data_IF_228682534692
#
_entry.id   IF_228682534692
#
_cell.length_a   1.000
_cell.length_b   1.000
_cell.length_c   1.000
_cell.angle_alpha   90.00
_cell.angle_beta   90.00
_cell.angle_gamma   90.00
#
_symmetry.space_group_name_H-M   'P 1'
#
loop_
_entity.id
_entity.type
_entity.pdbx_description
1 polymer ?
#
# COMPACT_ATOMS: atom_id res chain seq x y z
N UNK A 1 -16.84 5.06 -14.44
CA UNK A 1 -15.60 4.94 -14.52
C UNK A 1 -15.32 5.62 -12.85
N UNK A 2 -14.20 4.35 -12.16
CA UNK A 2 -13.95 4.53 -10.97
C UNK A 2 -12.71 4.47 -10.80
N UNK A 3 -11.85 5.66 -10.07
CA UNK A 3 -10.00 5.35 -9.87
C UNK A 3 -10.12 6.24 -8.39
N UNK A 4 -8.84 5.27 -8.02
CA UNK A 4 -8.26 5.87 -6.73
C UNK A 4 -6.97 6.20 -7.06
N UNK A 5 -6.27 7.38 -6.87
CA UNK A 5 -4.93 7.48 -6.45
C UNK A 5 -4.67 7.81 -5.32
N UNK A 6 -3.50 7.04 -4.46
CA UNK A 6 -2.76 7.42 -3.28
C UNK A 6 -1.35 7.37 -3.01
N UNK A 7 -0.80 8.24 -2.43
CA UNK A 7 0.72 7.92 -2.18
C UNK A 7 1.05 7.38 -0.95
N UNK A 8 1.42 6.41 -0.39
CA UNK A 8 2.01 6.29 0.80
C UNK A 8 2.80 5.02 0.81
N UNK A 9 2.90 4.60 2.29
CA UNK A 9 4.60 3.87 2.24
C UNK A 9 3.75 2.44 2.65
N UNK A 10 4.51 1.02 2.32
CA UNK A 10 4.21 0.19 2.60
C UNK A 10 4.33 -0.45 3.85
N UNK A 11 3.52 -1.01 4.15
CA UNK A 11 3.51 -1.46 5.67
C UNK A 11 4.25 -2.92 5.75
N UNK A 12 4.35 -4.02 4.74
CA UNK A 12 4.87 -4.94 4.83
C UNK A 12 5.86 -5.34 3.43
N UNK A 13 6.68 -6.07 2.82
CA UNK A 13 6.63 -6.70 1.81
C UNK A 13 6.04 -6.91 1.08
N UNK A 14 5.95 -6.86 -0.55
CA UNK A 14 4.57 -7.96 -1.42
C UNK A 14 4.98 -9.35 -0.94
N UNK A 15 3.84 -9.68 -1.33
CA UNK A 15 3.78 -10.91 -1.48
C UNK A 15 2.70 -11.38 -2.65
N UNK A 16 3.57 -12.97 -3.26
CA UNK A 16 2.56 -13.31 -4.38
C UNK A 16 1.71 -14.37 -3.61
N UNK A 17 0.74 -14.14 -3.94
CA UNK A 17 -0.78 -15.17 -3.66
C UNK A 17 -0.95 -15.88 -4.75
N UNK A 18 -1.53 -16.75 -4.99
CA UNK A 18 -2.20 -17.85 -5.53
C UNK A 18 -3.76 -18.22 -5.22
N UNK A 19 -4.40 -17.96 -6.28
CA UNK A 19 -6.34 -18.15 -6.14
C UNK A 19 -6.56 -18.45 -7.43
N UNK A 20 -7.36 -19.56 -7.32
CA UNK A 20 -7.63 -20.56 -8.41
C UNK A 20 -6.95 -20.34 -9.91
N UNK A 21 -6.01 -21.16 -9.76
CA UNK A 21 -4.15 -20.88 -10.51
C UNK A 21 -3.97 -19.58 -10.95
N UNK A 22 -4.08 -18.45 -10.64
CA UNK A 22 -4.38 -17.10 -10.68
C UNK A 22 -3.28 -16.57 -9.78
N UNK A 23 -1.91 -16.39 -10.48
CA UNK A 23 -1.04 -15.33 -9.32
C UNK A 23 -1.25 -13.93 -9.32
N UNK A 24 -1.18 -13.24 -8.45
CA UNK A 24 -0.99 -11.93 -8.06
C UNK A 24 -0.38 -11.43 -6.85
N UNK A 25 0.18 -10.13 -6.95
CA UNK A 25 0.77 -9.94 -6.14
C UNK A 25 -0.36 -8.70 -5.03
N UNK A 26 0.26 -9.00 -3.61
CA UNK A 26 -0.75 -8.37 -2.92
C UNK A 26 0.43 -7.27 -1.79
N UNK A 27 -0.05 -6.40 -1.38
CA UNK A 27 0.99 -5.24 -0.69
C UNK A 27 -0.58 -4.59 0.03
N UNK A 28 0.11 -3.83 1.14
CA UNK A 28 -0.71 -3.31 1.67
C UNK A 28 0.30 -1.32 2.01
N UNK A 29 -0.67 -0.72 1.65
CA UNK A 29 -0.15 0.78 1.58
C UNK A 29 -0.62 1.66 2.88
N UNK A 30 -0.08 1.77 3.74
CA UNK A 30 -0.84 3.26 4.85
C UNK A 30 -0.50 4.01 4.23
N UNK A 31 -1.55 5.07 4.00
CA UNK A 31 -1.90 6.57 3.27
C UNK A 31 -2.13 7.81 5.04
N UNK A 32 -1.13 8.47 5.06
CA UNK A 32 -1.39 9.51 6.25
C UNK A 32 -1.76 10.69 5.95
N UNK A 33 -2.93 11.67 6.31
CA UNK A 33 -2.99 12.78 5.89
C UNK A 33 -3.31 13.51 7.42
N UNK A 34 -2.80 15.06 7.18
CA UNK A 34 -3.31 15.49 7.92
C UNK A 34 -3.97 16.41 7.34
N UNK A 35 -5.35 16.25 8.89
CA UNK A 35 -5.96 16.88 8.83
C UNK A 35 -6.21 18.18 9.65
N UNK A 36 -6.71 19.53 9.12
CA UNK A 36 -6.91 20.37 10.25
C UNK A 36 -8.13 20.84 10.55
N UNK A 37 -8.65 20.35 12.05
CA UNK A 37 -9.69 20.64 12.54
C UNK A 37 -10.05 21.84 13.60
N UNK A 38 -10.63 22.59 13.56
CA UNK A 38 -10.79 23.28 14.67
C UNK A 38 -9.80 24.21 15.41
N UNK A 39 -8.67 24.00 14.67
CA UNK A 39 -7.54 24.47 14.48
C UNK A 39 -6.56 23.43 15.12
N UNK A 40 -6.82 22.52 15.29
CA UNK A 40 -6.20 21.43 15.90
C UNK A 40 -5.83 20.60 14.01
N UNK A 41 -4.50 19.83 14.39
CA UNK A 41 -3.88 18.86 12.76
C UNK A 41 -3.79 17.80 13.57
N UNK A 42 -4.73 16.92 12.79
CA UNK A 42 -5.11 15.50 12.95
C UNK A 42 -4.41 14.56 12.10
N UNK A 43 -3.80 13.43 12.00
CA UNK A 43 -2.87 12.92 11.29
C UNK A 43 -4.23 11.71 11.33
N UNK A 44 -4.28 10.86 10.36
CA UNK A 44 -5.48 9.81 9.77
C UNK A 44 -4.81 9.40 8.95
N UNK A 45 -4.71 8.13 9.61
CA UNK A 45 -3.85 7.02 8.48
C UNK A 45 -5.05 6.17 7.91
N UNK A 46 -5.24 5.96 6.15
CA UNK A 46 -5.87 4.89 5.90
C UNK A 46 -4.93 4.02 5.38
N UNK A 47 -5.37 2.51 5.50
CA UNK A 47 -4.78 1.45 5.09
C UNK A 47 -5.70 1.01 4.00
N UNK A 48 -4.83 0.82 2.77
CA UNK A 48 -5.20 0.15 1.85
C UNK A 48 -4.65 -1.23 1.41
N UNK A 49 -5.41 -1.85 0.54
CA UNK A 49 -5.08 -3.64 0.82
C UNK A 49 -4.63 -3.55 -0.93
N UNK A 50 -3.61 -3.90 -1.34
CA UNK A 50 -3.58 -3.49 -2.59
C UNK A 50 -3.23 -5.00 -3.38
N UNK A 51 -4.12 -4.93 -4.72
CA UNK A 51 -3.77 -6.30 -5.43
C UNK A 51 -3.75 -6.06 -7.03
N UNK A 52 -1.72 -6.35 -7.30
CA UNK A 52 -1.20 -6.22 -8.74
C UNK A 52 -1.33 -7.57 -9.54
N UNK A 53 -2.43 -7.65 -10.70
CA UNK A 53 -2.75 -9.21 -11.24
C UNK A 53 -1.49 -9.47 -12.33
N UNK A 54 -0.20 -9.01 -11.95
CA UNK A 54 0.93 -9.14 -12.36
C UNK A 54 2.14 -9.48 -11.46
N UNK A 55 2.10 -10.70 -11.40
CA UNK A 55 3.34 -11.15 -10.49
C UNK A 55 4.54 -10.65 -11.04
N UNK A 56 4.71 -10.74 -12.16
CA UNK A 56 6.43 -10.49 -12.45
C UNK A 56 6.38 -9.25 -13.12
N UNK A 57 5.96 -8.33 -12.89
CA UNK A 57 5.72 -6.86 -12.61
C UNK A 57 7.64 -6.42 -12.30
N UNK A 58 8.35 -5.33 -13.07
CA UNK A 58 9.23 -5.51 -12.34
C UNK A 58 9.78 -4.37 -11.38
N UNK A 59 8.41 -3.87 -10.77
CA UNK A 59 8.07 -3.40 -9.60
C UNK A 59 8.22 -3.87 -8.41
N UNK A 60 8.22 -5.40 -8.52
CA UNK A 60 7.55 -6.39 -7.41
C UNK A 60 8.89 -6.54 -6.32
N UNK A 61 10.04 -6.67 -6.89
CA UNK A 61 10.93 -6.95 -5.79
C UNK A 61 11.68 -5.51 -5.38
N UNK A 62 11.30 -4.32 -5.44
CA UNK A 62 11.54 -2.81 -4.77
C UNK A 62 10.31 -2.59 -4.09
N UNK A 63 9.10 -3.74 -3.73
CA UNK A 63 7.90 -3.47 -3.09
C UNK A 63 8.38 -4.09 -1.65
N UNK A 64 9.02 -2.82 -1.03
CA UNK A 64 9.28 -3.23 0.50
C UNK A 64 8.82 -2.76 1.77
N UNK A 65 8.69 -3.01 2.72
CA UNK A 65 8.51 -2.62 3.90
C UNK A 65 8.73 -0.99 4.18
N UNK A 66 8.00 0.03 4.21
CA UNK A 66 8.67 1.07 4.42
C UNK A 66 8.58 1.78 2.92
N UNK A 67 8.48 1.59 1.78
CA UNK A 67 8.95 2.27 0.57
C UNK A 67 7.69 2.92 0.20
N UNK A 68 7.92 4.26 -0.41
CA UNK A 68 6.53 4.92 -0.34
C UNK A 68 6.85 4.74 -1.96
N UNK A 69 5.44 4.82 -2.50
CA UNK A 69 4.66 4.62 -3.50
C UNK A 69 3.38 5.29 -3.76
N UNK A 70 3.15 4.83 -5.30
CA UNK A 70 1.70 6.07 -6.02
C UNK A 70 1.22 4.61 -6.80
N UNK A 71 -0.09 4.40 -5.86
CA UNK A 71 -0.57 3.34 -6.45
C UNK A 71 -2.12 4.19 -7.17
N UNK A 72 -2.25 3.84 -8.18
CA UNK A 72 -3.87 3.84 -8.94
C UNK A 72 -4.40 2.87 -9.71
N UNK A 73 -6.00 2.91 -9.07
CA UNK A 73 -6.66 1.30 -9.29
C UNK A 73 -7.96 1.57 -9.51
N UNK A 74 -9.03 0.50 -9.68
CA UNK A 74 -9.63 0.68 -8.96
C UNK A 74 -10.30 0.59 -7.56
N UNK A 75 -11.22 1.57 -7.11
CA UNK A 75 -11.04 0.82 -5.65
C UNK A 75 -12.52 0.02 -5.14
N UNK A 76 -12.57 -0.74 -3.95
CA UNK A 76 -13.32 -1.68 -3.47
C UNK A 76 -13.55 -1.63 -2.12
N UNK A 77 -14.86 -1.67 -1.53
CA UNK A 77 -15.06 -1.39 -0.74
C UNK A 77 -15.72 -2.65 -0.14
N UNK A 78 -15.33 -3.16 1.11
CA UNK A 78 -16.49 -4.11 1.86
C UNK A 78 -16.37 -4.28 3.09
N UNK A 79 -17.51 -4.63 3.59
CA UNK A 79 -17.39 -4.22 5.30
C UNK A 79 -17.26 -5.63 5.69
N UNK A 80 -17.01 -5.79 6.97
CA UNK A 80 -16.63 -7.49 7.51
C UNK A 80 -17.00 -7.03 9.19
N UNK A 81 -16.86 -7.85 9.63
CA UNK A 81 -16.75 -8.59 11.09
C UNK A 81 -15.85 -8.31 11.90
N UNK A 82 -15.28 -7.49 12.54
CA UNK A 82 -13.83 -7.92 13.20
C UNK A 82 -14.05 -8.19 14.17
N UNK A 83 -13.02 -9.12 14.84
CA UNK A 83 -13.12 -10.20 16.05
C UNK A 83 -12.45 -9.28 17.28
N UNK A 84 -11.64 -8.32 16.59
CA UNK A 84 -10.83 -7.87 17.64
C UNK A 84 -11.54 -6.41 18.25
N UNK A 85 -12.64 -5.56 17.46
CA UNK A 85 -12.72 -4.66 17.70
C UNK A 85 -14.42 -4.87 18.44
N UNK A 86 -15.16 -6.34 17.73
CA UNK A 86 -16.07 -6.39 17.96
C UNK A 86 -17.11 -5.62 17.22
N UNK A 87 -16.64 -5.33 16.23
CA UNK A 87 -17.63 -4.06 15.32
C UNK A 87 -17.55 -4.09 13.69
N UNK A 88 -18.46 -3.66 13.03
CA UNK A 88 -17.86 -3.64 11.13
C UNK A 88 -16.99 -2.66 11.04
N UNK A 89 -16.37 -3.32 10.39
CA UNK A 89 -15.14 -2.21 9.89
C UNK A 89 -14.96 -1.87 8.14
N UNK A 90 -15.12 -1.51 7.45
CA UNK A 90 -14.48 -1.07 6.20
C UNK A 90 -12.94 -1.43 5.66
N UNK A 91 -12.89 -2.36 4.69
CA UNK A 91 -11.77 -3.20 4.03
C UNK A 91 -11.52 -2.32 2.36
N UNK A 92 -10.80 -1.30 2.47
CA UNK A 92 -10.42 -0.73 1.02
C UNK A 92 -9.61 -1.80 0.69
N UNK A 93 -10.25 -1.46 -0.51
CA UNK A 93 -9.07 -2.58 -1.52
C UNK A 93 -8.90 -1.91 -3.01
N UNK A 94 -7.88 -1.75 -3.58
CA UNK A 94 -7.84 -1.35 -4.50
C UNK A 94 -6.63 -2.53 -5.58
N UNK A 95 -7.50 -2.91 -6.91
CA UNK A 95 -6.98 -3.32 -7.73
C UNK A 95 -6.16 -2.51 -8.83
N UNK A 96 -5.06 -2.58 -8.72
CA UNK A 96 -3.99 -1.75 -8.75
C UNK A 96 -4.01 -1.87 -10.71
N UNK A 97 -3.66 -0.58 -10.92
CA UNK A 97 -3.81 -0.38 -12.54
C UNK A 97 -2.29 -0.05 -13.00
N UNK A 98 -1.66 0.68 -11.87
CA UNK A 98 -0.56 1.19 -11.64
C UNK A 98 0.24 1.59 -10.38
N UNK A 99 1.43 0.89 -10.84
CA UNK A 99 2.10 1.32 -9.28
C UNK A 99 3.31 2.17 -9.55
N UNK A 100 3.75 3.20 -8.59
CA UNK A 100 5.25 3.80 -9.17
C UNK A 100 6.04 4.08 -7.95
N UNK A 101 7.20 4.09 -7.81
CA UNK A 101 8.38 3.93 -6.58
C UNK A 101 8.87 5.97 -6.61
N UNK A 102 8.08 6.36 -5.46
CA UNK A 102 8.26 7.72 -5.42
C UNK A 102 9.49 7.87 -4.58
N UNK A 103 10.26 7.37 -4.31
CA UNK A 103 11.89 7.06 -3.74
C UNK A 103 12.47 7.65 -4.57
N UNK A 104 13.78 8.47 -4.40
CA UNK A 104 14.63 8.91 -5.61
C UNK A 104 15.84 8.27 -5.08
N UNK A 105 15.51 7.36 -4.25
CA UNK A 105 16.65 6.48 -3.76
C UNK A 105 16.27 5.55 -4.57
N UNK A 106 17.21 4.54 -5.45
CA UNK A 106 17.64 3.71 -5.79
C UNK A 106 17.62 2.30 -4.64
N UNK A 107 17.13 1.15 -4.50
CA UNK A 107 16.94 0.36 -3.40
C UNK A 107 18.45 0.03 -3.09
N UNK A 108 19.27 -0.25 -4.13
CA UNK A 108 21.03 -0.30 -3.65
C UNK A 108 21.43 0.89 -2.80
N UNK A 109 20.91 2.08 -2.88
CA UNK A 109 20.89 2.85 -2.03
C UNK A 109 20.56 3.03 -0.78
N UNK A 110 19.45 2.92 -0.68
CA UNK A 110 18.96 2.12 0.66
C UNK A 110 20.06 1.86 1.47
N UNK A 111 20.27 2.36 2.58
CA UNK A 111 21.33 1.83 3.59
C UNK A 111 21.46 0.93 4.08
N UNK A 112 21.70 0.33 3.13
CA UNK A 112 21.34 -0.86 2.78
C UNK A 112 22.04 -1.64 4.19
N UNK A 113 21.93 -0.52 4.12
CA UNK A 113 21.21 -0.69 4.64
C UNK A 113 20.82 -1.55 4.88
N UNK A 114 20.55 -1.69 4.92
CA UNK A 114 20.15 -2.52 5.59
C UNK A 114 19.42 -2.30 5.84
N UNK A 115 19.18 -2.31 6.02
CA UNK A 115 18.50 -2.08 6.13
C UNK A 115 18.28 -1.73 6.60
N UNK A 116 18.64 -1.19 6.81
CA UNK A 116 18.18 -0.90 6.57
C UNK A 116 17.39 -0.36 6.20
N UNK A 117 17.30 -0.37 6.62
CA UNK A 117 17.12 -0.20 5.30
C UNK A 117 16.26 0.58 4.96
N UNK A 118 15.41 0.86 5.60
CA UNK A 118 14.80 1.39 5.28
C UNK A 118 14.64 2.36 4.83
N UNK A 119 14.38 2.97 4.49
CA UNK A 119 14.78 4.10 4.78
C UNK A 119 13.56 4.87 4.55
N UNK A 120 12.86 4.94 4.66
CA UNK A 120 12.56 5.60 4.87
C UNK A 120 12.27 6.78 4.23
N UNK A 121 11.88 7.20 4.52
CA UNK A 121 11.35 8.26 3.38
C UNK A 121 10.80 9.58 4.15
#
# INVERSE_FOLDING_TARGET
>A
MQQIQIIGNLGEDCQIQEYNGSRFATFRVACTEKIRRSGDNTDVTTWYSCSLNRPDAGVIPYLKKGVRVFVQGLPSYQMYDSATYHCKMIDVRIFVDRVQLCSDRKPEDAPAKPDDDVPTF
#
